data_IF_188764503150
#
_entry.id   IF_188764503150
#
_cell.length_a   1.000
_cell.length_b   1.000
_cell.length_c   1.000
_cell.angle_alpha   90.00
_cell.angle_beta   90.00
_cell.angle_gamma   90.00
#
_symmetry.space_group_name_H-M   'P 1'
#
loop_
_entity.id
_entity.type
_entity.pdbx_description
1 polymer ?
#
# COMPACT_ATOMS: atom_id res chain seq x y z
N UNK A 1 1.75 10.73 21.14
CA UNK A 1 1.94 9.19 20.46
C UNK A 1 3.02 8.52 21.20
N UNK A 2 2.39 7.40 21.29
CA UNK A 2 3.51 6.89 21.56
C UNK A 2 4.09 6.33 20.16
N UNK A 3 5.66 7.08 20.25
CA UNK A 3 6.56 6.26 18.88
C UNK A 3 7.04 5.34 19.05
N UNK A 4 6.66 4.52 17.97
CA UNK A 4 7.12 2.95 17.90
C UNK A 4 9.07 2.96 17.70
N UNK A 5 9.06 1.61 17.65
CA UNK A 5 10.53 1.35 18.23
C UNK A 5 10.84 1.27 16.34
N UNK A 6 12.53 1.85 16.24
CA UNK A 6 12.92 1.56 15.15
C UNK A 6 12.93 0.14 14.43
N UNK A 7 12.81 0.04 13.47
CA UNK A 7 13.20 -1.46 13.00
C UNK A 7 14.11 -1.63 11.75
N UNK A 8 14.80 -2.71 11.85
CA UNK A 8 15.88 -3.25 11.04
C UNK A 8 15.26 -4.07 10.20
N UNK A 9 16.17 -4.83 9.03
CA UNK A 9 16.45 -6.07 8.72
C UNK A 9 17.91 -6.19 9.24
N UNK A 10 18.23 -7.31 9.59
CA UNK A 10 19.61 -8.07 10.56
C UNK A 10 19.86 -9.37 9.78
N UNK A 11 20.90 -9.82 9.64
CA UNK A 11 21.43 -10.79 9.14
C UNK A 11 22.64 -10.91 10.44
N UNK A 12 22.63 -12.18 10.73
CA UNK A 12 23.42 -12.90 12.20
C UNK A 12 23.37 -14.34 11.83
N UNK A 13 24.97 -14.64 12.70
CA UNK A 13 24.53 -16.37 12.94
C UNK A 13 24.21 -16.83 14.47
N UNK A 14 23.51 -17.49 14.17
CA UNK A 14 22.91 -17.98 15.30
C UNK A 14 23.17 -19.40 16.03
N UNK A 15 23.75 -19.89 17.17
CA UNK A 15 24.05 -21.32 17.59
C UNK A 15 23.10 -21.97 17.98
N UNK A 16 22.74 -23.35 17.40
CA UNK A 16 21.88 -23.76 18.02
C UNK A 16 22.84 -25.25 18.43
N UNK A 17 22.24 -25.98 18.86
CA UNK A 17 22.33 -27.39 19.43
C UNK A 17 23.44 -28.43 18.50
N UNK A 18 22.43 -28.01 16.81
CA UNK A 18 23.05 -28.45 15.66
C UNK A 18 24.21 -28.29 15.14
N UNK A 19 24.32 -27.11 15.59
CA UNK A 19 25.47 -25.77 15.06
C UNK A 19 25.07 -24.44 14.44
N UNK A 20 25.76 -23.75 14.21
CA UNK A 20 25.50 -22.27 13.79
C UNK A 20 24.89 -22.40 12.44
N UNK A 21 23.67 -21.06 12.10
CA UNK A 21 23.44 -21.08 10.89
C UNK A 21 22.98 -19.22 10.77
N UNK A 22 23.06 -19.10 9.55
CA UNK A 22 22.63 -17.71 9.49
C UNK A 22 21.55 -17.39 8.82
N UNK A 23 21.39 -16.43 9.80
CA UNK A 23 19.57 -16.11 10.00
C UNK A 23 19.25 -15.17 9.47
N UNK A 24 18.39 -14.58 8.42
CA UNK A 24 17.60 -13.40 8.22
C UNK A 24 16.36 -12.84 8.38
N UNK A 25 16.31 -11.59 9.21
CA UNK A 25 15.64 -11.67 10.32
C UNK A 25 14.81 -9.40 10.65
N UNK A 26 13.67 -9.22 10.68
CA UNK A 26 13.35 -8.04 10.86
C UNK A 26 13.04 -8.23 12.54
N UNK A 27 13.81 -7.08 12.83
CA UNK A 27 13.85 -6.84 14.29
C UNK A 27 13.96 -5.34 14.68
N UNK A 28 12.74 -4.59 16.04
CA UNK A 28 13.21 -4.23 17.00
C UNK A 28 14.47 -3.48 17.04
N UNK A 29 14.55 -2.17 17.66
CA UNK A 29 15.89 -1.81 18.03
C UNK A 29 16.17 -2.45 19.48
N UNK A 30 15.30 -2.41 20.28
CA UNK A 30 15.23 -2.93 21.46
C UNK A 30 15.44 -4.23 21.70
N UNK A 31 15.04 -5.84 20.63
CA UNK A 31 15.94 -7.12 19.99
C UNK A 31 17.14 -6.85 19.54
N UNK A 32 17.32 -5.77 19.28
CA UNK A 32 18.78 -5.76 17.98
C UNK A 32 20.31 -5.63 19.52
N UNK A 33 19.60 -4.89 20.25
CA UNK A 33 20.36 -4.51 22.10
C UNK A 33 20.62 -5.49 22.28
N UNK A 34 19.70 -6.32 22.78
CA UNK A 34 19.67 -7.36 23.77
C UNK A 34 20.45 -8.44 22.57
N UNK A 35 20.46 -8.70 21.54
CA UNK A 35 21.04 -9.49 20.83
C UNK A 35 22.47 -9.47 20.63
N UNK A 36 22.76 -8.06 20.66
CA UNK A 36 24.40 -7.35 20.38
C UNK A 36 25.15 -7.86 22.19
N UNK A 37 24.17 -7.64 23.21
CA UNK A 37 24.18 -7.32 24.49
C UNK A 37 24.86 -9.53 24.49
N UNK A 38 24.20 -10.03 24.50
CA UNK A 38 24.18 -11.81 24.08
C UNK A 38 25.25 -12.01 23.53
N UNK A 39 25.51 -11.25 22.56
CA UNK A 39 26.73 -11.37 21.65
C UNK A 39 28.00 -11.26 22.39
N UNK A 40 28.22 -10.33 23.28
CA UNK A 40 28.83 -9.65 23.47
C UNK A 40 29.53 -10.90 24.94
N UNK A 41 28.81 -11.11 25.37
CA UNK A 41 28.48 -12.44 26.54
C UNK A 41 28.96 -13.69 25.88
N UNK A 42 29.20 -14.07 24.33
CA UNK A 42 29.63 -14.85 24.03
C UNK A 42 28.37 -16.48 23.77
N UNK A 43 27.19 -15.86 24.43
CA UNK A 43 26.14 -16.49 24.06
C UNK A 43 25.09 -16.76 22.16
N UNK A 44 24.45 -17.48 22.23
CA UNK A 44 24.22 -17.86 20.88
C UNK A 44 24.15 -16.91 19.69
N UNK A 45 24.55 -15.37 20.01
CA UNK A 45 24.46 -15.08 18.50
C UNK A 45 25.78 -14.20 18.45
N UNK A 46 26.06 -14.31 16.84
CA UNK A 46 27.94 -13.62 16.41
C UNK A 46 27.34 -13.37 15.06
N UNK A 47 28.06 -12.18 14.53
CA UNK A 47 28.34 -11.80 13.26
C UNK A 47 27.03 -10.89 12.87
N UNK A 48 26.63 -10.15 13.74
CA UNK A 48 25.96 -9.06 13.42
C UNK A 48 25.76 -8.14 12.45
N UNK A 49 24.74 -8.02 11.55
CA UNK A 49 25.09 -7.25 10.38
C UNK A 49 23.70 -6.54 10.36
N UNK A 50 23.05 -5.34 10.70
CA UNK A 50 22.25 -4.67 9.91
C UNK A 50 22.54 -4.25 8.66
N UNK A 51 21.63 -4.81 7.96
CA UNK A 51 21.64 -4.83 6.30
C UNK A 51 20.56 -3.72 5.82
N UNK A 52 19.75 -2.97 6.79
CA UNK A 52 18.79 -2.10 5.69
C UNK A 52 17.76 -1.42 7.38
N UNK A 53 17.61 -0.19 7.58
CA UNK A 53 16.87 0.19 8.37
C UNK A 53 15.35 0.57 7.56
N UNK A 54 14.59 0.23 8.70
CA UNK A 54 13.01 -0.63 7.27
C UNK A 54 12.04 0.39 8.11
N UNK A 55 12.28 1.83 9.03
CA UNK A 55 11.40 2.80 9.71
C UNK A 55 10.67 2.36 11.16
N UNK A 56 10.20 3.31 11.67
CA UNK A 56 9.47 2.69 12.55
C UNK A 56 8.23 1.61 12.97
N UNK A 57 8.02 1.30 13.72
CA UNK A 57 6.89 0.51 14.28
C UNK A 57 5.07 1.55 14.15
N UNK A 58 4.68 0.87 13.27
CA UNK A 58 3.35 1.37 13.55
C UNK A 58 2.29 0.69 14.08
N UNK A 59 2.27 1.49 15.38
CA UNK A 59 1.54 0.91 16.85
C UNK A 59 0.14 1.46 16.94
N UNK A 60 -0.52 2.41 15.68
CA UNK A 60 -1.68 3.06 15.59
C UNK A 60 -2.80 2.21 16.45
N UNK A 61 -2.76 0.62 16.01
CA UNK A 61 -4.17 -0.37 16.42
C UNK A 61 -3.59 -1.17 17.35
N UNK A 62 -2.35 -0.93 18.03
CA UNK A 62 -2.28 -2.19 19.00
C UNK A 62 -3.36 -2.32 20.32
N UNK A 63 -3.79 -0.72 20.88
CA UNK A 63 -4.23 -0.87 21.79
C UNK A 63 -6.09 -1.78 21.62
N UNK A 64 -6.54 -1.48 20.55
CA UNK A 64 -7.50 -1.85 19.98
C UNK A 64 -7.60 -3.59 19.53
N UNK A 65 -6.37 -4.10 19.02
CA UNK A 65 -6.59 -4.85 18.72
C UNK A 65 -6.04 -5.90 19.97
N UNK A 66 -5.40 -5.38 21.06
CA UNK A 66 -5.65 -5.86 22.37
C UNK A 66 -6.37 -6.33 23.06
N UNK A 67 -7.53 -5.37 22.67
CA UNK A 67 -8.85 -5.41 23.39
C UNK A 67 -9.40 -6.16 22.77
N UNK A 68 -9.36 -6.31 21.37
CA UNK A 68 -10.56 -7.39 20.42
C UNK A 68 -9.62 -9.05 20.86
N UNK A 69 -8.33 -9.09 20.83
CA UNK A 69 -7.81 -10.15 21.42
C UNK A 69 -8.31 -10.88 23.25
N UNK A 70 -8.15 -10.21 23.54
CA UNK A 70 -8.49 -10.22 25.10
C UNK A 70 -10.55 -10.55 25.26
N UNK A 71 -10.63 -10.36 24.37
CA UNK A 71 -12.37 -10.55 24.14
C UNK A 71 -12.74 -11.99 23.42
N UNK A 72 -11.69 -12.24 22.98
CA UNK A 72 -11.17 -14.08 22.26
C UNK A 72 -10.91 -14.77 23.43
N UNK A 73 -12.10 -15.93 23.61
CA UNK A 73 -11.80 -16.74 25.03
C UNK A 73 -10.41 -17.73 25.01
N UNK A 74 -9.81 -18.18 23.55
CA UNK A 74 -8.75 -18.88 23.60
C UNK A 74 -7.37 -17.80 24.25
N UNK A 75 -7.62 -16.56 23.15
CA UNK A 75 -6.93 -15.80 23.26
C UNK A 75 -6.19 -15.16 24.83
N UNK A 76 -7.23 -15.01 25.25
CA UNK A 76 -7.04 -14.12 26.86
C UNK A 76 -6.54 -15.00 27.49
N UNK A 77 -6.53 -16.53 27.57
CA UNK A 77 -5.97 -17.93 28.83
C UNK A 77 -4.52 -18.39 28.02
N UNK A 78 -4.08 -17.41 26.89
CA UNK A 78 -2.45 -17.53 26.53
C UNK A 78 -1.80 -17.14 27.50
N UNK A 79 -0.86 -18.31 27.88
CA UNK A 79 0.29 -18.37 29.05
C UNK A 79 1.93 -18.49 28.92
N UNK A 80 1.82 -18.88 28.08
CA UNK A 80 3.43 -19.07 27.75
C UNK A 80 3.46 -18.67 26.14
N UNK A 81 3.76 -17.90 25.66
CA UNK A 81 3.74 -16.43 26.51
C UNK A 81 2.48 -16.18 27.01
N UNK A 82 1.78 -15.20 27.98
CA UNK A 82 0.66 -14.44 28.15
C UNK A 82 0.26 -13.29 27.09
N UNK A 83 -0.62 -13.49 26.34
CA UNK A 83 -1.14 -12.37 25.80
C UNK A 83 -0.99 -10.48 26.35
N UNK A 84 -0.30 -9.75 25.76
CA UNK A 84 0.34 -8.94 26.77
C UNK A 84 0.01 -7.71 25.76
N UNK A 85 -0.22 -6.23 25.74
CA UNK A 85 0.02 -4.94 24.87
C UNK A 85 0.86 -4.76 24.37
N UNK A 86 2.11 -5.86 24.38
CA UNK A 86 3.37 -5.71 23.40
C UNK A 86 3.45 -6.93 22.90
N UNK A 87 2.41 -7.68 22.72
CA UNK A 87 2.64 -8.90 22.10
C UNK A 87 2.40 -8.98 20.19
N UNK A 88 2.60 -7.77 20.11
CA UNK A 88 2.34 -7.26 18.16
C UNK A 88 3.76 -7.75 17.91
N UNK A 89 3.84 -8.14 16.86
CA UNK A 89 5.25 -8.20 15.65
C UNK A 89 5.09 -7.66 14.45
N UNK A 90 4.85 -6.43 14.26
CA UNK A 90 5.04 -5.66 12.89
C UNK A 90 6.00 -6.62 11.83
N UNK A 91 5.04 -6.64 10.25
CA UNK A 91 5.71 -7.11 9.03
C UNK A 91 6.12 -6.00 8.46
N UNK A 92 7.16 -5.62 8.05
CA UNK A 92 7.01 -4.09 7.27
C UNK A 92 6.46 -5.03 5.75
N UNK A 93 6.68 -6.18 5.35
CA UNK A 93 6.09 -6.59 3.93
C UNK A 93 4.95 -8.17 3.67
N UNK A 94 4.51 -7.99 2.86
CA UNK A 94 3.76 -9.28 2.68
C UNK A 94 5.20 -10.11 2.54
N UNK A 95 5.77 -10.28 2.15
CA UNK A 95 6.80 -11.32 1.91
C UNK A 95 7.38 -11.89 3.49
N UNK A 96 7.15 -11.03 4.69
CA UNK A 96 7.64 -10.85 5.66
C UNK A 96 6.58 -11.91 6.69
N UNK A 97 5.25 -11.54 5.96
CA UNK A 97 3.98 -12.17 6.60
C UNK A 97 4.16 -13.46 6.29
N UNK A 98 4.24 -13.73 5.15
CA UNK A 98 4.26 -15.13 4.67
C UNK A 98 5.37 -15.58 5.54
N UNK A 99 6.58 -15.40 5.40
CA UNK A 99 7.58 -16.04 5.94
C UNK A 99 7.06 -16.30 7.55
N UNK A 100 6.77 -15.44 8.75
CA UNK A 100 6.30 -15.51 9.66
C UNK A 100 5.05 -17.01 9.84
N UNK A 101 3.77 -16.95 8.92
CA UNK A 101 3.09 -17.55 8.80
C UNK A 101 3.77 -19.48 8.38
N UNK A 102 4.32 -19.30 7.54
CA UNK A 102 5.02 -20.10 7.44
C UNK A 102 5.90 -21.49 8.31
N UNK A 103 6.32 -20.56 8.93
CA UNK A 103 7.46 -21.22 10.16
C UNK A 103 6.68 -21.59 10.68
N UNK A 104 5.24 -21.53 11.74
CA UNK A 104 3.92 -22.05 12.16
C UNK A 104 4.94 -21.85 13.28
N UNK A 105 4.21 -23.26 14.29
CA UNK A 105 4.71 -23.63 15.68
C UNK A 105 4.44 -22.40 16.70
N UNK A 106 3.39 -22.01 16.18
CA UNK A 106 3.19 -20.63 16.56
C UNK A 106 2.65 -20.64 18.48
N UNK A 107 2.36 -19.80 19.48
CA UNK A 107 1.91 -20.25 20.72
C UNK A 107 0.68 -19.40 20.33
N UNK A 108 -0.52 -19.37 21.29
CA UNK A 108 -2.05 -18.78 21.29
C UNK A 108 -1.27 -17.17 21.96
N UNK A 109 -2.22 -16.46 21.52
CA UNK A 109 -1.93 -14.93 21.25
C UNK A 109 -0.42 -14.29 20.67
N UNK A 110 0.08 -15.20 20.12
CA UNK A 110 1.45 -14.50 18.76
C UNK A 110 0.54 -13.68 17.80
N UNK A 111 0.61 -12.74 17.88
CA UNK A 111 0.13 -11.37 17.14
C UNK A 111 1.21 -11.03 15.95
N UNK A 112 0.68 -11.19 14.61
CA UNK A 112 2.02 -10.34 13.48
C UNK A 112 0.72 -8.98 13.36
N UNK A 113 1.28 -7.94 12.76
CA UNK A 113 0.64 -6.90 12.17
C UNK A 113 1.64 -6.55 10.52
N UNK A 114 0.71 -6.16 10.18
CA UNK A 114 1.01 -5.78 8.42
C UNK A 114 -0.49 -4.73 8.23
N UNK A 115 0.17 -3.26 7.99
CA UNK A 115 -0.24 -2.10 7.89
C UNK A 115 -1.40 -1.96 8.90
N UNK A 116 -2.83 -1.58 8.72
CA UNK A 116 -3.87 -1.96 9.45
C UNK A 116 -4.50 -3.48 9.74
N UNK A 117 -3.84 -4.07 9.11
CA UNK A 117 -4.28 -5.65 9.41
C UNK A 117 -3.52 -6.40 10.60
N UNK A 118 -4.16 -7.45 11.41
CA UNK A 118 -3.97 -7.44 12.57
C UNK A 118 -4.17 -9.15 12.54
N UNK A 119 -3.25 -10.52 12.75
CA UNK A 119 -3.33 -11.39 12.97
C UNK A 119 -3.05 -12.07 14.05
N UNK A 120 -3.89 -12.64 14.98
CA UNK A 120 -3.41 -13.60 16.38
C UNK A 120 -3.96 -14.49 16.11
N UNK A 121 -3.09 -15.47 17.08
CA UNK A 121 -3.25 -17.09 16.59
C UNK A 121 -4.29 -17.43 18.01
N UNK A 122 -4.86 -18.01 17.38
CA UNK A 122 -5.90 -18.29 18.33
C UNK A 122 -6.13 -19.73 18.68
N UNK A 123 -5.16 -20.86 17.51
CA UNK A 123 -5.12 -22.31 17.73
C UNK A 123 -3.60 -22.76 18.06
N UNK A 124 -3.43 -23.34 18.87
CA UNK A 124 -1.74 -24.45 19.10
C UNK A 124 -1.57 -24.44 17.40
N UNK A 125 0.07 -24.20 17.63
CA UNK A 125 1.06 -24.61 16.42
C UNK A 125 0.69 -23.52 15.00
N UNK A 126 -0.66 -22.34 15.26
CA UNK A 126 -0.26 -21.44 14.33
C UNK A 126 -1.12 -21.84 13.12
N UNK A 127 -2.38 -22.47 13.07
CA UNK A 127 -3.02 -23.36 12.03
C UNK A 127 -4.16 -22.13 11.96
N UNK A 128 -5.06 -21.29 12.75
CA UNK A 128 -5.74 -20.96 12.89
C UNK A 128 -5.48 -19.04 13.39
N UNK A 129 -5.58 -18.27 12.68
CA UNK A 129 -5.44 -16.80 13.14
C UNK A 129 -7.14 -15.67 12.93
N UNK A 130 -7.16 -15.30 13.90
CA UNK A 130 -8.41 -14.09 14.14
C UNK A 130 -7.72 -13.69 13.29
N UNK A 131 -8.69 -12.54 12.03
CA UNK A 131 -7.77 -11.70 11.40
C UNK A 131 -8.69 -10.42 12.03
N UNK A 132 -7.67 -9.22 11.99
CA UNK A 132 -8.60 -7.95 12.34
C UNK A 132 -8.02 -7.06 11.50
N UNK A 133 -8.99 -5.95 10.85
CA UNK A 133 -8.84 -4.96 9.99
C UNK A 133 -9.24 -3.35 11.51
N UNK A 134 -8.48 -3.02 11.40
CA UNK A 134 -8.54 -1.71 12.50
C UNK A 134 -9.28 -1.71 13.84
N UNK A 135 -10.56 -1.73 13.94
CA UNK A 135 -11.35 -2.31 14.86
C UNK A 135 -12.23 -2.90 14.47
N UNK A 136 -12.50 -3.82 13.05
CA UNK A 136 -12.89 -4.78 13.08
C UNK A 136 -12.25 -6.07 12.43
N UNK A 137 -12.92 -6.86 14.05
CA UNK A 137 -12.43 -8.17 13.46
C UNK A 137 -13.62 -9.24 12.89
N UNK A 138 -13.34 -9.87 11.39
CA UNK A 138 -14.19 -10.40 10.70
C UNK A 138 -14.03 -11.79 10.37
N UNK A 139 -12.49 -12.25 10.63
CA UNK A 139 -12.89 -13.70 10.30
C UNK A 139 -11.70 -14.49 10.96
N UNK A 140 -12.06 -16.02 10.96
CA UNK A 140 -10.96 -16.66 11.52
C UNK A 140 -10.06 -17.28 10.04
N UNK A 141 -8.95 -17.57 10.42
CA UNK A 141 -8.53 -17.53 8.83
C UNK A 141 -7.33 -18.68 9.01
N UNK A 142 -7.21 -19.99 8.01
CA UNK A 142 -6.20 -21.15 8.36
C UNK A 142 -5.12 -20.91 7.41
N UNK A 143 -4.49 -20.23 7.67
CA UNK A 143 -2.83 -19.94 6.88
C UNK A 143 -2.89 -20.64 6.32
N UNK A 144 -2.90 -22.01 7.20
CA UNK A 144 -1.62 -22.79 6.92
C UNK A 144 -2.04 -23.77 5.59
N UNK A 145 -3.60 -23.57 4.86
CA UNK A 145 -4.16 -24.42 4.11
C UNK A 145 -3.96 -23.31 3.32
N UNK A 146 -4.19 -22.24 3.14
CA UNK A 146 -3.83 -21.89 1.81
C UNK A 146 -2.26 -21.62 1.55
N UNK A 147 -1.31 -21.70 2.47
CA UNK A 147 0.37 -21.84 1.91
C UNK A 147 0.75 -23.05 1.51
N UNK A 148 -0.05 -24.11 1.60
CA UNK A 148 0.54 -25.36 1.21
C UNK A 148 0.54 -26.03 0.04
N UNK A 149 -0.77 -24.77 -0.97
CA UNK A 149 -1.02 -25.34 -2.23
C UNK A 149 0.31 -24.38 -2.86
N UNK A 150 -0.01 -25.38 -4.39
CA UNK A 150 1.18 -25.07 -5.60
C UNK A 150 1.75 -23.83 -6.26
N UNK A 151 0.56 -22.88 -5.40
CA UNK A 151 0.77 -21.40 -5.30
C UNK A 151 0.28 -20.46 -4.49
N UNK A 152 0.75 -21.09 -2.81
CA UNK A 152 -0.01 -20.81 -1.54
C UNK A 152 0.46 -19.42 -1.14
N UNK A 153 1.62 -18.77 -1.53
CA UNK A 153 2.15 -17.49 -1.67
C UNK A 153 1.45 -16.69 -2.45
N UNK A 154 1.56 -16.57 -3.55
CA UNK A 154 0.70 -16.11 -4.32
C UNK A 154 -1.09 -16.11 -4.12
N UNK A 155 -1.38 -16.80 -3.58
CA UNK A 155 -2.90 -16.71 -2.83
C UNK A 155 -3.09 -16.15 -1.71
N UNK A 156 -1.96 -16.47 -0.84
CA UNK A 156 -1.87 -15.85 0.07
C UNK A 156 -1.52 -14.27 0.20
N UNK A 157 -0.47 -13.45 -0.75
CA UNK A 157 -0.52 -12.59 -1.14
C UNK A 157 -1.83 -11.37 -2.03
N UNK A 158 -2.64 -12.35 -2.77
CA UNK A 158 -3.72 -11.98 -3.08
C UNK A 158 -4.92 -11.68 -1.98
N UNK A 159 -4.88 -12.72 -1.22
CA UNK A 159 -5.82 -12.73 0.09
C UNK A 159 -6.07 -11.41 0.69
N UNK A 160 -4.81 -10.98 1.09
CA UNK A 160 -4.24 -10.03 2.24
C UNK A 160 -4.27 -9.22 1.72
N UNK A 161 -3.89 -8.72 0.18
CA UNK A 161 -4.04 -7.52 -0.88
C UNK A 161 -6.20 -7.42 -0.35
N UNK A 162 -6.61 -8.27 -0.88
CA UNK A 162 -8.16 -8.16 -0.85
C UNK A 162 -8.70 -7.56 0.43
N UNK A 163 -8.52 -7.88 2.06
CA UNK A 163 -8.90 -7.75 2.98
C UNK A 163 -7.87 -6.25 3.33
N UNK A 164 -6.95 -5.65 2.56
CA UNK A 164 -6.50 -4.51 2.75
C UNK A 164 -7.43 -3.50 1.71
N UNK A 165 -7.97 -3.97 0.58
CA UNK A 165 -8.84 -3.39 -0.31
C UNK A 165 -10.47 -3.29 0.27
N UNK A 166 -10.75 -4.00 0.68
CA UNK A 166 -12.11 -4.53 1.13
C UNK A 166 -12.77 -3.27 1.48
N UNK A 167 -14.01 -2.57 1.21
CA UNK A 167 -14.93 -2.16 2.02
C UNK A 167 -15.30 -2.57 3.48
N UNK A 168 -15.34 -2.10 4.39
CA UNK A 168 -15.95 -2.60 6.02
C UNK A 168 -17.22 -3.74 6.04
N UNK A 169 -17.85 -3.18 5.08
CA UNK A 169 -19.23 -4.04 4.87
C UNK A 169 -18.69 -5.39 4.13
N UNK A 170 -17.98 -5.21 3.31
CA UNK A 170 -17.14 -6.03 2.42
C UNK A 170 -16.47 -7.27 3.69
N UNK A 171 -15.88 -6.38 4.55
CA UNK A 171 -14.95 -7.52 5.65
C UNK A 171 -16.16 -7.53 6.68
N UNK A 172 -17.71 -7.03 7.15
CA UNK A 172 -18.28 -7.73 8.25
C UNK A 172 -19.35 -8.84 7.64
N UNK A 173 -19.16 -8.67 5.76
CA UNK A 173 -20.24 -9.62 5.44
C UNK A 173 -19.11 -11.10 5.02
N UNK A 174 -17.96 -10.84 5.12
CA UNK A 174 -16.99 -12.12 4.67
C UNK A 174 -17.31 -11.86 2.89
N UNK A 175 -17.56 -10.92 2.29
CA UNK A 175 -17.69 -11.01 0.65
C UNK A 175 -16.41 -9.86 0.24
N UNK A 176 -15.47 -9.97 0.63
CA UNK A 176 -13.89 -9.08 0.13
C UNK A 176 -13.48 -10.32 -0.82
N UNK A 177 -13.98 -11.38 -0.93
CA UNK A 177 -13.34 -12.45 -1.97
C UNK A 177 -13.93 -12.32 -2.75
N UNK A 178 -15.23 -12.21 -3.32
CA UNK A 178 -16.28 -12.37 -4.24
C UNK A 178 -16.36 -10.20 -4.83
N UNK A 179 -15.18 -9.41 -4.39
CA UNK A 179 -15.38 -8.23 -4.77
C UNK A 179 -15.32 -7.61 -6.32
N UNK A 180 -14.48 -8.74 -6.91
CA UNK A 180 -14.60 -8.55 -8.46
C UNK A 180 -12.83 -9.39 -8.80
N UNK A 181 -12.68 -8.90 -10.24
CA UNK A 181 -11.31 -9.64 -10.54
C UNK A 181 -10.44 -8.24 -10.08
N UNK A 182 -9.17 -8.79 -9.98
CA UNK A 182 -7.90 -8.12 -10.12
C UNK A 182 -8.16 -7.97 -11.19
N UNK A 183 -7.70 -6.21 -11.47
CA UNK A 183 -7.51 -5.94 -12.71
C UNK A 183 -5.51 -5.30 -12.88
N UNK A 184 -5.00 -4.73 -13.95
CA UNK A 184 -3.99 -4.35 -14.09
C UNK A 184 -4.11 -3.01 -14.29
N UNK A 185 -3.29 -1.74 -13.54
CA UNK A 185 -2.84 -0.49 -13.63
C UNK A 185 -2.57 -0.76 -15.39
N UNK A 186 -3.66 -0.21 -16.32
CA UNK A 186 -3.58 0.10 -17.64
C UNK A 186 -1.92 0.99 -18.07
N UNK A 187 -1.37 1.73 -16.91
CA UNK A 187 0.14 2.74 -17.14
C UNK A 187 1.24 1.80 -16.80
N UNK A 188 1.13 1.18 -15.00
CA UNK A 188 1.85 0.66 -14.97
C UNK A 188 2.16 -0.66 -14.73
N UNK A 189 0.99 -1.35 -14.84
CA UNK A 189 0.83 -2.85 -14.35
C UNK A 189 0.80 -3.55 -13.13
N UNK A 190 0.74 -2.38 -12.55
CA UNK A 190 0.26 -2.82 -10.67
C UNK A 190 -1.27 -3.56 -10.65
N UNK A 191 -1.05 -4.62 -10.19
CA UNK A 191 -2.58 -5.04 -9.64
C UNK A 191 -3.63 -4.14 -8.78
N UNK A 192 -4.75 -4.03 -9.04
CA UNK A 192 -5.70 -2.66 -8.59
C UNK A 192 -6.61 -4.01 -7.67
N UNK A 193 -6.86 -3.66 -6.56
CA UNK A 193 -7.82 -4.71 -6.21
C UNK A 193 -9.33 -4.31 -5.36
N UNK A 194 -10.14 -5.07 -5.99
CA UNK A 194 -11.94 -4.65 -6.36
C UNK A 194 -11.83 -3.99 -4.46
N UNK A 195 -12.78 -2.73 -4.37
CA UNK A 195 -12.87 -2.04 -3.25
C UNK A 195 -12.06 -1.04 -2.54
N UNK A 196 -10.72 -1.00 -3.61
CA UNK A 196 -9.58 0.06 -3.60
C UNK A 196 -10.30 1.40 -4.31
N UNK A 197 -11.03 1.20 -4.84
CA UNK A 197 -12.01 2.79 -5.96
C UNK A 197 -12.32 3.52 -5.67
N UNK A 198 -13.04 3.32 -3.84
CA UNK A 198 -14.19 4.63 -3.45
C UNK A 198 -13.87 5.71 -3.53
N UNK A 199 -12.73 6.34 -4.02
CA UNK A 199 -12.04 7.19 -4.23
C UNK A 199 -11.96 8.09 -5.73
N UNK A 200 -12.25 6.93 -6.85
CA UNK A 200 -12.53 7.42 -7.93
C UNK A 200 -13.40 7.14 -9.11
N UNK A 201 -15.22 7.62 -8.94
CA UNK A 201 -15.82 6.90 -9.68
C UNK A 201 -16.23 7.34 -11.03
N UNK A 202 -15.31 8.24 -11.80
CA UNK A 202 -15.28 9.22 -12.99
C UNK A 202 -13.88 8.65 -13.81
N UNK A 203 -12.95 8.12 -13.16
CA UNK A 203 -12.05 8.39 -14.62
C UNK A 203 -11.33 7.00 -15.02
N UNK A 204 -11.38 6.84 -15.63
CA UNK A 204 -10.71 5.06 -16.31
C UNK A 204 -10.68 3.92 -15.69
N UNK A 205 -11.44 2.72 -15.30
CA UNK A 205 -11.91 1.89 -14.39
C UNK A 205 -10.06 1.18 -13.98
N UNK A 206 -9.03 1.12 -14.74
CA UNK A 206 -7.72 0.65 -15.01
C UNK A 206 -6.71 1.16 -14.64
N UNK A 207 -7.03 2.30 -13.26
CA UNK A 207 -5.22 3.40 -13.04
C UNK A 207 -5.12 3.66 -11.68
N UNK A 208 -4.18 2.76 -11.39
CA UNK A 208 -3.89 2.90 -10.02
C UNK A 208 -3.88 4.37 -9.51
N UNK A 209 -3.91 4.33 -7.93
CA UNK A 209 -3.86 5.82 -7.24
C UNK A 209 -2.18 6.87 -7.76
N UNK A 210 -1.38 5.61 -7.95
CA UNK A 210 -0.11 6.29 -7.46
C UNK A 210 0.18 6.99 -8.84
N UNK A 211 -0.38 6.28 -10.51
CA UNK A 211 -0.34 6.54 -11.70
C UNK A 211 -1.19 7.58 -11.80
N UNK A 212 -2.41 7.73 -11.17
CA UNK A 212 -3.40 8.58 -11.32
C UNK A 212 -2.84 9.74 -10.27
N UNK A 213 -2.35 10.06 -9.33
CA UNK A 213 -1.54 11.14 -8.51
C UNK A 213 -0.52 11.50 -9.18
N UNK A 214 0.19 10.87 -10.03
CA UNK A 214 1.27 10.70 -10.74
C UNK A 214 0.89 11.51 -12.48
N UNK A 215 0.06 11.20 -12.72
CA UNK A 215 -0.85 11.93 -13.80
C UNK A 215 -1.13 13.51 -13.51
N UNK A 216 -2.19 13.32 -12.29
CA UNK A 216 -2.51 14.69 -11.54
C UNK A 216 -0.87 15.43 -11.25
N UNK A 217 0.19 15.36 -10.89
CA UNK A 217 1.19 15.63 -10.50
C UNK A 217 1.68 16.44 -12.00
N UNK A 218 2.00 15.34 -12.90
CA UNK A 218 2.36 15.82 -14.03
C UNK A 218 1.45 16.56 -15.00
N UNK A 219 0.11 16.84 -15.12
CA UNK A 219 -0.91 17.46 -15.24
C UNK A 219 -0.51 19.23 -15.12
N UNK A 220 -0.37 19.09 -13.39
CA UNK A 220 -0.42 20.02 -12.98
C UNK A 220 0.57 21.11 -12.87
N UNK A 221 1.61 20.15 -13.39
CA UNK A 221 3.39 20.52 -13.63
C UNK A 221 3.25 21.04 -15.06
N UNK A 222 2.91 20.21 -15.61
CA UNK A 222 2.41 20.97 -17.47
C UNK A 222 1.42 22.21 -17.22
N UNK A 223 0.49 22.25 -16.53
CA UNK A 223 -0.33 23.22 -16.14
C UNK A 223 0.35 24.71 -15.38
N UNK A 224 1.28 24.02 -14.85
CA UNK A 224 2.16 25.06 -13.85
C UNK A 224 3.20 26.08 -15.14
N UNK A 225 3.96 24.61 -15.75
CA UNK A 225 4.84 25.39 -17.10
C UNK A 225 3.90 26.64 -17.81
N UNK A 226 2.95 26.05 -18.03
CA UNK A 226 2.09 26.82 -19.01
C UNK A 226 1.84 28.20 -18.24
N UNK A 227 1.42 27.64 -17.30
CA UNK A 227 1.62 29.27 -16.27
C UNK A 227 2.71 29.83 -15.95
N UNK A 228 3.51 29.57 -16.28
CA UNK A 228 4.94 30.08 -16.37
C UNK A 228 5.38 30.38 -17.55
N UNK A 229 4.58 29.76 -18.39
CA UNK A 229 4.73 30.71 -19.96
C UNK A 229 6.20 29.94 -20.74
N UNK A 230 6.13 29.23 -19.99
CA UNK A 230 6.76 28.05 -20.87
C UNK A 230 6.33 26.65 -21.59
N UNK A 231 6.90 26.77 -22.89
CA UNK A 231 6.52 25.60 -24.13
C UNK A 231 6.54 24.67 -23.31
N UNK A 232 5.38 24.08 -23.24
CA UNK A 232 4.97 22.27 -23.12
C UNK A 232 6.06 21.88 -24.28
N UNK A 233 6.64 20.89 -23.34
CA UNK A 233 7.41 19.38 -24.61
C UNK A 233 6.39 18.40 -24.61
N UNK A 234 7.05 17.70 -25.44
CA UNK A 234 6.01 16.29 -25.73
C UNK A 234 6.25 15.55 -24.54
N UNK A 235 7.16 15.51 -23.76
CA UNK A 235 7.40 14.99 -22.36
C UNK A 235 6.45 14.93 -20.96
N UNK A 236 6.08 16.71 -21.49
CA UNK A 236 5.30 17.22 -20.75
C UNK A 236 4.15 16.69 -20.61
N UNK A 237 3.38 16.12 -21.68
CA UNK A 237 2.07 15.78 -22.09
C UNK A 237 2.20 14.23 -22.52
N UNK A 238 3.33 13.21 -21.81
CA UNK A 238 3.33 12.18 -21.98
C UNK A 238 2.12 10.87 -21.18
N UNK A 239 1.56 11.76 -20.08
CA UNK A 239 0.42 10.80 -19.36
C UNK A 239 -0.81 11.64 -19.37
N UNK A 240 -0.96 12.39 -20.35
CA UNK A 240 -2.38 12.45 -21.21
C UNK A 240 -2.49 11.51 -22.18
N UNK A 241 -3.08 10.99 -21.68
CA UNK A 241 -3.75 9.71 -22.83
C UNK A 241 -5.33 10.07 -23.57
N UNK A 242 -5.69 10.34 -24.62
CA UNK A 242 -6.57 10.27 -25.70
C UNK A 242 -7.76 9.81 -25.77
N UNK A 243 -7.84 8.79 -24.62
CA UNK A 243 -9.13 7.70 -24.75
C UNK A 243 -9.54 7.77 -23.41
N UNK A 244 -9.57 8.75 -22.66
CA UNK A 244 -10.82 9.59 -21.57
C UNK A 244 -11.95 10.64 -22.54
N UNK A 245 -13.41 9.87 -22.14
CA UNK A 245 -14.29 10.34 -23.23
C UNK A 245 -14.36 11.85 -22.98
N UNK A 246 -14.07 12.67 -24.00
CA UNK A 246 -14.36 14.22 -24.15
C UNK A 246 -15.44 14.29 -24.83
N UNK A 247 -16.18 15.45 -24.15
CA UNK A 247 -17.46 15.51 -24.99
C UNK A 247 -17.09 16.86 -25.61
N UNK A 248 -17.08 16.71 -26.42
CA UNK A 248 -16.71 18.16 -27.36
C UNK A 248 -18.45 18.79 -27.97
N UNK A 249 -18.29 19.60 -28.92
CA UNK A 249 -19.31 20.48 -29.48
C UNK A 249 -17.87 21.39 -30.27
N UNK A 250 -18.01 21.33 -31.45
CA UNK A 250 -17.20 22.09 -32.64
C UNK A 250 -16.54 23.44 -32.30
N UNK A 251 -15.50 23.75 -33.51
CA UNK A 251 -14.88 22.91 -35.07
C UNK A 251 -13.91 24.36 -35.34
N UNK A 252 -12.87 23.70 -36.50
CA UNK A 252 -12.41 24.53 -37.09
C UNK A 252 -10.72 24.87 -36.93
N UNK A 253 -10.47 23.55 -37.32
CA UNK A 253 -9.27 24.26 -38.56
C UNK A 253 -7.94 24.70 -38.07
N UNK A 254 -7.37 25.50 -36.82
CA UNK A 254 -6.39 26.05 -36.19
C UNK A 254 -5.50 25.82 -34.72
N UNK A 255 -6.55 25.46 -34.03
CA UNK A 255 -5.86 25.61 -32.59
C UNK A 255 -6.34 24.24 -31.77
N UNK A 256 -5.90 24.33 -30.58
CA UNK A 256 -5.67 22.71 -29.59
C UNK A 256 -5.71 22.98 -28.01
N UNK A 257 -7.18 22.86 -27.72
CA UNK A 257 -7.18 23.74 -26.17
C UNK A 257 -7.39 22.75 -25.11
N UNK A 258 -6.55 22.69 -23.90
CA UNK A 258 -6.18 21.71 -22.36
C UNK A 258 -7.32 22.56 -21.18
N UNK A 259 -8.37 21.69 -21.05
CA UNK A 259 -9.24 22.18 -19.75
C UNK A 259 -9.11 21.26 -18.72
N UNK A 260 -9.03 21.73 -17.47
CA UNK A 260 -9.37 21.06 -15.88
C UNK A 260 -9.80 21.72 -15.05
N UNK A 261 -11.01 21.35 -14.71
CA UNK A 261 -11.79 22.07 -13.23
C UNK A 261 -12.43 23.27 -13.59
N UNK A 262 -13.22 23.24 -14.42
CA UNK A 262 -13.94 24.55 -14.74
C UNK A 262 -13.54 25.64 -14.87
N UNK A 263 -11.67 25.63 -15.81
CA UNK A 263 -11.10 26.94 -16.16
C UNK A 263 -9.97 26.57 -16.83
N UNK A 264 -10.20 27.09 -18.04
CA UNK A 264 -9.08 27.48 -19.08
C UNK A 264 -8.84 26.34 -20.25
N UNK A 265 -8.76 26.97 -21.94
CA UNK A 265 -8.39 26.65 -23.01
C UNK A 265 -6.86 27.12 -23.57
N UNK A 266 -6.13 26.33 -23.96
CA UNK A 266 -5.02 26.86 -24.40
C UNK A 266 -4.84 25.89 -26.14
N UNK A 267 -5.04 26.80 -27.39
CA UNK A 267 -5.01 26.26 -28.60
C UNK A 267 -3.67 26.84 -29.34
N UNK A 268 -2.90 25.67 -29.65
CA UNK A 268 -2.04 26.07 -30.77
C UNK A 268 -2.15 26.32 -31.77
N UNK A 269 -1.76 27.29 -32.95
CA UNK A 269 -1.88 27.37 -34.12
C UNK A 269 -0.96 26.48 -34.90
N UNK A 270 -0.84 25.66 -35.85
CA UNK A 270 -0.03 24.97 -36.81
C UNK A 270 1.20 25.67 -37.39
N UNK A 271 0.96 27.02 -37.85
CA UNK A 271 1.27 27.91 -38.33
C UNK A 271 2.63 29.28 -38.47
N UNK A 272 2.48 29.37 -36.56
CA UNK A 272 3.03 30.00 -35.94
C UNK A 272 3.14 29.18 -34.37
N UNK A 273 4.42 29.45 -33.54
CA UNK A 273 4.48 28.85 -32.77
C UNK A 273 3.19 29.72 -31.35
N UNK A 274 2.62 30.18 -31.74
CA UNK A 274 1.21 31.64 -30.67
C UNK A 274 0.50 30.28 -30.22
N UNK A 275 -0.14 30.54 -28.81
CA UNK A 275 -0.95 30.23 -28.24
C UNK A 275 -1.85 30.88 -27.97
N UNK A 276 -2.85 30.62 -28.43
CA UNK A 276 -4.37 31.38 -27.71
C UNK A 276 -5.17 30.87 -26.67
N UNK A 277 -5.51 31.41 -25.86
CA UNK A 277 -6.08 31.28 -24.63
C UNK A 277 -7.60 32.19 -24.80
N UNK A 278 -8.63 31.37 -24.58
CA UNK A 278 -10.43 31.58 -24.79
C UNK A 278 -10.74 31.70 -23.14
N UNK A 279 -11.79 32.29 -22.91
CA UNK A 279 -13.33 32.32 -21.85
C UNK A 279 -14.18 32.12 -21.82
N UNK A 280 -15.02 31.23 -21.24
CA UNK A 280 -16.72 31.36 -21.11
C UNK A 280 -17.27 33.08 -21.05
N UNK A 281 -18.47 33.31 -22.00
CA UNK A 281 -19.63 34.50 -22.06
C UNK A 281 -20.68 34.26 -22.12
N UNK A 282 -21.72 34.30 -21.89
CA UNK A 282 -22.69 34.36 -21.96
C UNK A 282 -23.38 34.42 -23.88
N UNK A 283 -23.27 33.01 -24.30
CA UNK A 283 -23.35 32.87 -25.52
C UNK A 283 -22.21 32.09 -26.58
N UNK A 284 -21.23 31.93 -25.40
CA UNK A 284 -20.07 31.52 -26.39
C UNK A 284 -18.98 31.49 -25.30
N UNK A 285 -17.73 31.52 -26.51
CA UNK A 285 -16.34 31.45 -26.30
C UNK A 285 -15.64 32.95 -26.91
N UNK A 286 -14.93 33.47 -26.16
CA UNK A 286 -14.41 34.93 -26.45
C UNK A 286 -12.93 34.15 -25.96
N UNK A 287 -12.30 34.95 -27.50
CA UNK A 287 -10.70 34.95 -26.98
C UNK A 287 -10.77 36.46 -26.70
N UNK A 288 -9.27 35.58 -25.31
CA UNK A 288 -8.69 36.91 -24.72
C UNK A 288 -7.44 37.03 -24.84
N UNK A 289 -6.73 36.13 -25.34
CA UNK A 289 -4.87 36.91 -25.24
C UNK A 289 -4.43 35.79 -26.42
N UNK A 290 -3.20 36.39 -27.76
CA UNK A 290 -2.36 35.80 -28.24
C UNK A 290 -0.86 36.25 -28.03
N UNK A 291 -0.49 34.52 -27.99
CA UNK A 291 1.36 34.66 -26.94
C UNK A 291 2.19 33.92 -28.01
N UNK A 292 3.13 34.74 -28.77
CA UNK A 292 4.23 34.41 -29.30
C UNK A 292 5.58 33.98 -28.50
N UNK A 293 5.78 32.57 -28.86
CA UNK A 293 7.09 32.25 -28.68
C UNK A 293 8.43 32.75 -29.59
N UNK A 294 9.52 33.30 -28.79
CA UNK A 294 10.64 33.45 -29.76
C UNK A 294 11.42 32.40 -29.88
#
# INVERSE_FOLDING_TARGET
MIQGEQMYRVLYDFAYSSGTRREDEQITQSRLDRMREMAKKGEYYSNIDVIEVLGYEDRTWWGTWYQIGMANQWIRKANDPPFKPDSFSECKSIAWLIDRMERGNWCIGTAFTYKDLCFINQIEGGSEFLVIRKDIAFETWSTYDVLKGRNGRAKFTETVNRMLAATDEQLRTLTYMEAGPVVHCAHCQAKLYPGEGDIFKDSAADVCNTCYCGKKLHIRDAANKVKRGERLMKDDLRFVEYRDKFVACGVNHTGMCIHWDEELAVALSYDNDTVTLYRPHEGGWVEFEEYKPQ
#
